data_IF_206551273045
#
_entry.id   IF_206551273045
#
_cell.length_a   1.000
_cell.length_b   1.000
_cell.length_c   1.000
_cell.angle_alpha   90.00
_cell.angle_beta   90.00
_cell.angle_gamma   90.00
#
_symmetry.space_group_name_H-M   'P 1'
#
loop_
_entity.id
_entity.type
_entity.pdbx_description
1 polymer ?
#
# COMPACT_ATOMS: atom_id res chain seq x y z
N UNK A 1 -6.40 13.99 9.63
CA UNK A 1 -5.19 13.42 10.36
C UNK A 1 -3.60 13.07 9.53
N UNK A 2 -3.49 12.62 8.06
CA UNK A 2 -2.94 12.43 7.03
C UNK A 2 -1.81 12.89 7.00
N UNK A 3 -0.70 12.48 7.26
CA UNK A 3 0.56 13.26 6.08
C UNK A 3 1.03 13.06 5.18
N UNK A 4 1.90 14.00 5.06
CA UNK A 4 2.30 13.75 3.44
C UNK A 4 3.66 13.81 3.50
N UNK A 5 3.80 12.62 2.85
CA UNK A 5 5.39 11.95 3.04
C UNK A 5 5.74 11.24 1.56
N UNK A 6 6.85 12.09 1.06
CA UNK A 6 7.03 11.20 -0.36
C UNK A 6 7.70 10.63 -0.36
N UNK A 7 8.41 9.97 0.59
CA UNK A 7 9.93 8.48 0.48
C UNK A 7 8.67 7.92 0.66
N UNK A 8 8.17 7.47 1.58
CA UNK A 8 6.74 6.42 1.92
C UNK A 8 6.07 6.13 0.85
N UNK A 9 5.52 7.41 -0.18
CA UNK A 9 4.61 7.34 -1.42
C UNK A 9 5.34 6.74 -2.51
N UNK A 10 6.88 7.08 -2.51
CA UNK A 10 7.77 6.47 -3.45
C UNK A 10 7.96 5.28 -3.40
N UNK A 11 8.37 5.05 -2.21
CA UNK A 11 8.40 3.27 -1.98
C UNK A 11 6.74 2.45 -2.63
N UNK A 12 5.99 2.96 -1.98
CA UNK A 12 4.63 2.52 -1.92
C UNK A 12 4.33 2.31 -3.57
N UNK A 13 4.34 3.42 -4.16
CA UNK A 13 4.67 3.68 -5.99
C UNK A 13 5.23 2.81 -6.49
N UNK A 14 6.47 2.55 -6.26
CA UNK A 14 7.84 1.58 -6.87
C UNK A 14 7.58 0.52 -6.56
N UNK A 15 6.79 -0.14 -5.74
CA UNK A 15 6.79 -1.58 -5.29
C UNK A 15 7.79 -1.81 -4.13
N UNK A 16 8.29 -0.95 -3.50
CA UNK A 16 9.58 -1.32 -2.57
C UNK A 16 9.39 -1.10 -1.30
N UNK A 17 8.11 -1.33 -0.31
CA UNK A 17 7.93 -1.25 0.63
C UNK A 17 8.46 -3.01 1.44
N UNK A 18 8.93 -3.53 0.58
CA UNK A 18 9.37 -4.90 1.46
C UNK A 18 8.43 -5.87 1.55
N UNK A 19 7.27 -5.49 1.41
CA UNK A 19 6.39 -6.61 1.69
C UNK A 19 5.74 -6.83 0.34
N UNK A 20 6.01 -8.38 -0.16
CA UNK A 20 5.81 -8.76 -1.22
C UNK A 20 4.39 -8.91 -2.08
N UNK A 21 3.51 -8.91 -1.29
CA UNK A 21 2.39 -8.78 -1.98
C UNK A 21 1.16 -7.43 -2.32
N UNK A 22 2.49 -6.67 -1.28
CA UNK A 22 1.75 -5.24 -1.95
C UNK A 22 2.67 -4.79 -2.56
N UNK A 23 3.93 -4.99 -2.60
CA UNK A 23 5.16 -4.66 -3.83
C UNK A 23 4.35 -5.40 -5.61
N UNK A 24 3.94 -6.44 -5.42
CA UNK A 24 3.79 -7.52 -6.38
C UNK A 24 2.03 -6.60 -6.83
N UNK A 25 1.07 -6.26 -5.94
CA UNK A 25 0.21 -5.50 -6.39
C UNK A 25 0.34 -4.83 -7.47
N UNK A 26 1.87 -3.84 -6.78
CA UNK A 26 2.03 -2.28 -7.32
C UNK A 26 2.82 -2.77 -8.72
N UNK A 27 3.34 -3.67 -8.80
CA UNK A 27 4.12 -4.06 -10.16
C UNK A 27 3.02 -4.38 -11.05
N UNK A 28 2.13 -5.15 -10.78
CA UNK A 28 0.89 -5.11 -11.60
C UNK A 28 0.24 -4.29 -12.12
N UNK A 29 -0.21 -3.12 -11.40
CA UNK A 29 -0.32 -1.93 -11.68
C UNK A 29 0.59 -1.30 -13.07
N UNK A 30 1.93 -1.35 -12.75
CA UNK A 30 3.05 -0.25 -13.41
C UNK A 30 3.46 -1.27 -14.77
N UNK A 31 3.06 -2.64 -14.93
CA UNK A 31 3.11 -3.40 -15.99
C UNK A 31 1.73 -3.53 -17.05
N UNK A 32 0.49 -3.63 -16.11
CA UNK A 32 -0.63 -3.94 -16.80
C UNK A 32 -1.67 -2.96 -17.12
N UNK A 33 -1.45 -1.72 -16.53
CA UNK A 33 -1.95 -0.80 -16.20
C UNK A 33 -3.63 -0.81 -15.44
N UNK A 34 -3.55 -1.70 -14.72
CA UNK A 34 -4.43 -2.96 -13.70
C UNK A 34 -4.60 -3.40 -12.80
N UNK A 35 -5.20 -3.84 -12.05
CA UNK A 35 -5.05 -4.75 -10.65
C UNK A 35 -6.66 -4.96 -9.93
N UNK A 36 -6.75 -6.30 -10.24
CA UNK A 36 -7.50 -6.95 -9.09
C UNK A 36 -8.24 -5.93 -8.15
N UNK A 37 -9.67 -5.79 -7.52
CA UNK A 37 -9.92 -4.97 -6.82
C UNK A 37 -9.60 -4.69 -5.67
N UNK A 38 -9.38 -6.81 -5.28
CA UNK A 38 -8.88 -7.08 -3.90
C UNK A 38 -7.14 -6.75 -3.45
N UNK A 39 -6.47 -6.34 -4.74
CA UNK A 39 -5.33 -5.93 -4.33
C UNK A 39 -5.09 -4.16 -4.30
N UNK A 40 -5.97 -3.88 -5.20
CA UNK A 40 -6.33 -2.11 -4.93
C UNK A 40 -6.97 -2.08 -3.82
N UNK A 41 -8.20 -2.79 -2.70
CA UNK A 41 -8.00 -2.61 -1.42
C UNK A 41 -7.12 -2.80 -0.44
N UNK A 42 -6.12 -3.87 -0.49
CA UNK A 42 -4.78 -4.11 0.15
C UNK A 42 -3.76 -2.99 0.16
N UNK A 43 -3.21 -2.47 -1.29
CA UNK A 43 -2.36 -1.43 -1.38
C UNK A 43 -2.95 -0.02 -0.98
N UNK A 44 -4.13 0.38 -0.94
CA UNK A 44 -4.44 1.20 -0.35
C UNK A 44 -4.65 1.64 0.81
N UNK A 45 -5.03 0.25 1.54
CA UNK A 45 -5.24 0.07 3.40
C UNK A 45 -4.24 0.38 3.59
N UNK A 46 -3.00 -0.40 3.32
CA UNK A 46 -1.70 0.16 3.43
C UNK A 46 -0.79 1.55 3.47
N UNK A 47 -1.06 2.26 2.15
CA UNK A 47 -0.61 3.44 2.24
C UNK A 47 -1.21 4.14 2.96
N UNK A 48 -2.40 3.87 3.90
CA UNK A 48 -3.47 4.98 4.46
C UNK A 48 -3.37 4.77 6.08
N UNK A 49 -4.74 3.84 6.06
CA UNK A 49 -5.03 2.96 7.65
C UNK A 49 -4.42 2.10 8.19
N UNK A 50 -3.54 1.96 7.41
CA UNK A 50 -2.91 -0.13 7.43
C UNK A 50 -1.34 0.21 8.13
N UNK A 51 -0.26 1.33 7.09
CA UNK A 51 0.52 0.97 7.77
C UNK A 51 1.62 2.39 7.73
N UNK A 52 0.99 2.92 6.44
CA UNK A 52 1.86 4.24 6.12
C UNK A 52 1.66 5.39 6.66
N UNK A 53 0.24 5.89 6.92
CA UNK A 53 -0.63 6.89 7.49
C UNK A 53 -0.60 8.07 6.38
N UNK A 54 -0.08 7.96 5.00
CA UNK A 54 -0.07 8.66 3.93
C UNK A 54 -1.41 9.25 3.18
N UNK A 55 -1.21 10.40 3.05
CA UNK A 55 -3.26 10.94 2.55
C UNK A 55 -3.29 10.14 1.42
N UNK A 56 -4.53 9.86 1.61
CA UNK A 56 -5.35 9.17 0.44
C UNK A 56 -5.52 9.48 -0.92
N UNK A 57 -5.66 11.50 -1.16
CA UNK A 57 -5.49 11.64 -2.21
C UNK A 57 -4.01 11.44 -2.77
N UNK A 58 -3.31 11.40 -2.06
CA UNK A 58 -1.79 10.89 -2.76
C UNK A 58 -1.90 9.94 -3.66
N UNK A 59 -2.10 8.90 -2.65
CA UNK A 59 -2.50 7.23 -3.91
C UNK A 59 -3.12 7.32 -4.73
N UNK A 60 -4.79 8.14 -4.49
CA UNK A 60 -5.90 8.13 -5.40
C UNK A 60 -5.11 9.13 -6.78
N UNK A 61 -4.57 9.39 -6.84
CA UNK A 61 -3.39 10.28 -7.84
C UNK A 61 -2.74 9.54 -8.91
N UNK A 62 -1.74 8.72 -8.24
CA UNK A 62 -1.23 7.57 -9.02
C UNK A 62 -2.54 6.52 -9.38
N UNK A 63 -3.51 5.95 -9.04
CA UNK A 63 -4.91 5.69 -9.51
C UNK A 63 -5.11 6.21 -10.80
N UNK A 64 -5.41 7.34 -10.81
CA UNK A 64 -5.89 8.05 -11.89
C UNK A 64 -4.70 8.22 -12.98
N UNK A 65 -3.41 8.59 -12.71
CA UNK A 65 -2.61 8.12 -13.65
C UNK A 65 -2.45 7.01 -14.40
N UNK A 66 -2.18 6.12 -13.42
CA UNK A 66 -1.79 4.22 -14.29
C UNK A 66 -2.87 3.34 -14.49
N UNK A 67 -4.25 3.60 -13.90
CA UNK A 67 -5.12 2.73 -14.79
C UNK A 67 -5.62 2.85 -15.60
N UNK A 68 -5.83 2.02 -16.31
CA UNK A 68 -6.53 2.14 -17.81
C UNK A 68 -7.91 2.31 -17.17
N UNK A 69 -8.71 1.45 -16.56
CA UNK A 69 -10.15 1.80 -16.08
C UNK A 69 -10.05 3.13 -15.10
N UNK A 70 -9.49 3.70 -14.92
CA UNK A 70 -9.74 5.51 -14.42
C UNK A 70 -10.85 5.77 -14.08
N UNK A 71 -11.90 6.32 -13.66
CA UNK A 71 -12.80 7.09 -13.72
C UNK A 71 -12.60 7.95 -11.88
N UNK A 72 -12.56 9.00 -12.55
CA UNK A 72 -12.64 10.29 -11.40
C UNK A 72 -13.45 9.92 -10.10
N UNK A 73 -14.54 9.92 -10.20
CA UNK A 73 -15.86 9.70 -9.38
C UNK A 73 -15.58 8.61 -8.18
N UNK A 74 -15.22 7.51 -9.49
CA UNK A 74 -15.12 6.29 -9.20
C UNK A 74 -13.72 5.76 -7.65
N UNK A 75 -12.57 6.29 -8.44
CA UNK A 75 -11.43 6.39 -8.00
C UNK A 75 -11.03 7.27 -6.31
N UNK A 76 -12.27 8.59 -6.81
CA UNK A 76 -12.05 9.50 -4.96
C UNK A 76 -12.69 9.09 -4.32
N UNK A 77 -14.36 8.15 -4.80
CA UNK A 77 -15.30 7.82 -3.51
C UNK A 77 -14.62 6.25 -2.84
N UNK A 78 -13.95 5.34 -4.09
CA UNK A 78 -13.45 4.26 -3.50
C UNK A 78 -11.82 4.65 -2.17
N UNK A 79 -11.12 5.27 -2.60
CA UNK A 79 -9.89 6.26 -1.41
C UNK A 79 -10.55 6.84 -0.10
N UNK A 80 -12.25 7.97 -0.36
CA UNK A 80 -12.00 7.94 0.74
C UNK A 80 -13.08 6.36 1.56
N UNK A 81 -13.59 5.96 0.86
CA UNK A 81 -14.24 4.81 1.68
C UNK A 81 -12.91 3.78 2.24
N UNK A 82 -12.05 3.66 1.59
CA UNK A 82 -11.06 2.52 1.95
C UNK A 82 -10.10 3.48 2.96
N UNK A 83 -9.81 4.67 2.90
CA UNK A 83 -8.90 5.71 4.01
C UNK A 83 -9.88 5.68 5.36
N UNK A 84 -11.36 5.18 5.17
CA UNK A 84 -12.17 5.77 6.31
C UNK A 84 -12.05 7.13 6.60
N UNK A 85 -12.10 7.79 5.13
CA UNK A 85 -12.42 9.27 5.43
C UNK A 85 -13.95 9.89 5.46
N UNK A 86 -14.34 8.83 4.20
CA UNK A 86 -16.12 9.47 4.19
C UNK A 86 -16.89 7.88 3.90
N UNK A 87 -17.95 7.62 4.15
CA UNK A 87 -18.56 6.43 3.60
C UNK A 87 -18.46 5.32 4.74
N UNK A 88 -17.27 4.43 5.25
CA UNK A 88 -17.10 4.05 5.47
C UNK A 88 -16.08 4.15 6.98
N UNK A 89 -16.63 3.54 8.44
CA UNK A 89 -16.30 3.81 9.43
C UNK A 89 -15.05 2.97 10.69
N UNK A 90 -15.39 1.93 10.10
CA UNK A 90 -14.57 0.35 10.66
C UNK A 90 -12.63 0.30 10.46
N UNK A 91 -12.12 1.56 10.72
CA UNK A 91 -11.09 1.66 10.59
C UNK A 91 -10.08 0.87 11.40
N UNK A 92 -10.13 0.14 12.40
CA UNK A 92 -9.90 -0.77 12.68
C UNK A 92 -9.50 -2.28 12.23
N UNK A 93 -10.45 -2.70 11.08
CA UNK A 93 -10.37 -3.34 10.40
C UNK A 93 -8.88 -3.80 9.00
N UNK A 94 -8.40 -3.74 9.43
CA UNK A 94 -6.98 -3.62 8.90
C UNK A 94 -6.47 -4.63 7.71
N UNK A 95 -6.14 -4.35 6.74
CA UNK A 95 -5.64 -5.67 5.70
C UNK A 95 -4.28 -6.03 6.13
N UNK A 96 -4.11 -6.90 6.68
CA UNK A 96 -2.58 -7.50 6.76
C UNK A 96 -2.13 -7.73 5.61
N UNK A 97 -1.23 -7.07 5.16
CA UNK A 97 0.16 -7.53 4.28
C UNK A 97 0.02 -8.53 3.74
N UNK A 98 0.78 -9.49 4.87
CA UNK A 98 1.16 -10.55 4.77
C UNK A 98 -0.09 -11.55 4.64
N UNK A 99 -0.93 -11.85 5.62
CA UNK A 99 -2.11 -12.69 5.92
C UNK A 99 -3.31 -12.88 4.53
N UNK A 100 -3.86 -11.44 4.18
CA UNK A 100 -4.32 -11.01 3.09
C UNK A 100 -4.23 -12.06 1.89
N UNK A 101 -3.23 -11.55 1.47
CA UNK A 101 -2.44 -12.22 0.34
C UNK A 101 -2.82 -13.57 0.22
N UNK A 102 -1.89 -14.11 1.59
CA UNK A 102 -1.83 -15.73 1.54
C UNK A 102 -3.01 -16.27 1.44
N UNK A 103 -4.36 -15.73 1.90
CA UNK A 103 -5.88 -16.34 1.89
C UNK A 103 -6.08 -16.69 1.11
N UNK A 104 -5.76 -16.01 -0.67
CA UNK A 104 -5.94 -16.22 -2.07
C UNK A 104 -4.65 -16.62 -2.90
N UNK A 105 -3.42 -16.90 -2.63
CA UNK A 105 -2.89 -17.14 -2.89
C UNK A 105 -1.45 -17.88 -2.13
N UNK A 106 -1.94 -18.98 -1.48
CA UNK A 106 -0.99 -20.24 -0.74
C UNK A 106 -0.30 -19.99 -1.39
N UNK A 107 0.55 -20.41 -2.22
CA UNK A 107 1.39 -20.59 -2.81
C UNK A 107 2.54 -18.93 -2.99
N UNK A 108 2.04 -18.22 -3.01
CA UNK A 108 3.01 -17.13 -3.89
C UNK A 108 3.13 -16.98 -5.26
N UNK A 109 2.26 -17.90 -6.07
CA UNK A 109 2.34 -17.65 -7.26
C UNK A 109 2.26 -16.20 -8.09
N UNK A 110 1.03 -15.40 -7.83
CA UNK A 110 0.73 -14.22 -7.92
C UNK A 110 2.24 -13.24 -7.88
N UNK A 111 3.02 -13.44 -6.60
CA UNK A 111 4.31 -12.72 -6.11
C UNK A 111 5.36 -12.93 -6.85
N UNK A 112 5.83 -14.00 -7.38
CA UNK A 112 6.40 -14.66 -8.30
C UNK A 112 6.71 -14.41 -9.77
N UNK A 113 5.26 -13.90 -10.26
CA UNK A 113 4.76 -14.06 -11.73
C UNK A 113 5.75 -12.26 -11.74
N UNK A 114 4.53 -11.40 -10.61
CA UNK A 114 5.42 -10.15 -10.45
C UNK A 114 6.63 -9.13 -10.04
N UNK A 115 7.34 -10.45 -9.08
CA UNK A 115 8.90 -10.28 -8.92
C UNK A 115 9.67 -11.14 -8.79
N UNK A 116 10.36 -11.24 -10.37
CA UNK A 116 11.28 -12.43 -10.80
C UNK A 116 12.34 -12.36 -9.81
N UNK A 117 12.85 -11.30 -8.37
CA UNK A 117 13.58 -11.63 -7.90
C UNK A 117 13.63 -12.74 -6.52
N UNK A 118 11.87 -12.85 -6.42
CA UNK A 118 11.56 -13.54 -5.58
C UNK A 118 11.14 -15.06 -6.19
N UNK A 119 11.55 -15.45 -6.85
CA UNK A 119 10.76 -16.53 -8.03
C UNK A 119 11.28 -17.62 -7.56
N UNK A 120 12.71 -18.09 -7.20
CA UNK A 120 12.93 -19.17 -6.39
C UNK A 120 12.96 -19.12 -4.71
N UNK A 121 12.30 -18.32 -4.31
CA UNK A 121 11.85 -17.85 -2.92
C UNK A 121 10.61 -19.37 -2.17
N UNK A 122 11.28 -20.10 -1.64
CA UNK A 122 10.33 -21.34 -1.09
C UNK A 122 9.15 -20.44 -0.61
N UNK A 123 7.93 -21.32 -0.86
CA UNK A 123 6.47 -20.60 -0.76
C UNK A 123 6.34 -20.78 0.78
N UNK A 124 7.41 -20.95 1.75
CA UNK A 124 6.73 -20.76 3.61
C UNK A 124 7.30 -19.15 3.73
N UNK A 125 8.68 -18.52 2.63
CA UNK A 125 8.93 -17.46 3.34
C UNK A 125 8.90 -16.11 1.92
N UNK A 126 8.26 -16.82 0.57
CA UNK A 126 7.58 -15.68 -0.23
C UNK A 126 7.20 -14.83 0.14
N UNK A 127 6.27 -14.64 0.73
CA UNK A 127 5.17 -13.45 1.80
C UNK A 127 5.90 -12.73 2.63
N UNK A 128 6.89 -13.42 3.45
CA UNK A 128 7.87 -13.04 4.36
C UNK A 128 9.31 -13.30 4.45
N UNK A 129 10.45 -12.91 2.83
CA UNK A 129 11.51 -13.03 2.91
C UNK A 129 12.49 -12.61 4.28
N UNK A 130 12.08 -11.64 4.55
CA UNK A 130 13.40 -11.38 5.85
C UNK A 130 13.10 -12.87 7.03
N UNK A 131 12.04 -13.25 7.11
CA UNK A 131 12.33 -14.45 8.16
C UNK A 131 13.20 -15.92 7.72
N UNK A 132 13.53 -16.15 5.82
CA UNK A 132 14.38 -16.72 5.07
C UNK A 132 15.30 -17.21 6.02
N UNK A 133 16.19 -18.05 6.51
CA UNK A 133 17.39 -18.53 6.69
C UNK A 133 18.34 -17.74 6.34
N UNK A 134 19.39 -17.22 5.77
CA UNK A 134 20.78 -16.64 5.36
C UNK A 134 20.94 -17.55 4.32
N UNK A 135 21.12 -18.65 4.23
CA UNK A 135 21.25 -20.02 3.55
C UNK A 135 20.19 -20.14 2.35
N UNK A 136 19.10 -19.94 3.19
CA UNK A 136 17.99 -20.41 2.00
C UNK A 136 17.96 -19.03 1.11
N UNK A 137 17.99 -17.41 1.77
CA UNK A 137 18.08 -16.54 0.94
C UNK A 137 19.01 -16.61 -0.77
N UNK A 138 20.49 -17.13 0.19
CA UNK A 138 21.23 -16.94 -0.76
C UNK A 138 21.19 -18.17 -1.92
N UNK A 139 20.46 -19.30 -1.53
CA UNK A 139 20.26 -20.27 -2.32
C UNK A 139 19.09 -19.96 -3.36
N UNK A 140 17.91 -19.29 -3.08
CA UNK A 140 16.53 -18.56 -3.75
C UNK A 140 17.45 -17.52 -5.09
N UNK A 141 18.55 -17.48 -4.49
CA UNK A 141 19.30 -16.06 -5.26
C UNK A 141 18.34 -14.73 -4.94
N UNK A 142 17.72 -14.67 -3.56
CA UNK A 142 16.83 -12.98 -3.03
C UNK A 142 17.67 -12.70 -1.93
N UNK A 143 18.79 -11.87 -1.31
CA UNK A 143 19.03 -11.75 -0.34
C UNK A 143 17.91 -10.55 -0.13
N UNK A 144 17.64 -10.45 1.34
CA UNK A 144 16.82 -9.22 1.25
C UNK A 144 17.87 -8.24 2.50
N UNK A 145 17.76 -6.96 1.78
CA UNK A 145 18.85 -5.70 1.86
C UNK A 145 19.65 -5.38 0.70
N UNK A 146 19.70 -6.52 -0.22
CA UNK A 146 20.14 -6.54 -1.57
C UNK A 146 19.30 -6.13 -2.55
N UNK A 147 19.00 -7.78 -3.20
CA UNK A 147 18.42 -7.95 -4.15
C UNK A 147 16.92 -7.56 -3.92
N UNK A 148 16.13 -7.53 -2.54
CA UNK A 148 15.05 -6.94 -2.42
C UNK A 148 14.91 -6.06 -0.87
N UNK A 149 14.33 -5.18 -1.23
CA UNK A 149 14.11 -4.36 0.23
C UNK A 149 13.62 -5.06 1.68
N UNK A 150 14.06 -4.76 2.82
CA UNK A 150 13.81 -5.37 3.96
C UNK A 150 12.14 -4.31 4.34
N UNK A 151 11.10 -4.91 5.11
CA UNK A 151 9.94 -4.48 5.33
C UNK A 151 10.51 -3.21 6.15
N UNK A 152 9.53 -1.81 5.13
CA UNK A 152 10.08 -0.31 5.22
C UNK A 152 9.30 -0.09 7.11
N UNK A 153 8.32 -0.80 7.27
CA UNK A 153 7.33 -0.46 9.09
C UNK A 153 7.22 -2.06 9.24
N UNK A 154 7.29 -2.25 10.62
CA UNK A 154 6.80 -3.28 11.72
C UNK A 154 5.23 -2.88 11.40
N UNK A 155 4.34 -3.99 11.07
CA UNK A 155 3.09 -4.18 10.20
C UNK A 155 2.29 -3.87 11.98
N UNK A 156 2.73 -4.79 13.35
CA UNK A 156 1.83 -4.49 14.15
C UNK A 156 2.41 -3.84 14.80
N UNK A 157 3.56 -3.28 15.04
CA UNK A 157 3.26 -1.33 15.66
C UNK A 157 2.38 -0.24 14.23
N UNK A 158 2.72 -0.47 13.31
CA UNK A 158 2.21 0.91 12.35
C UNK A 158 0.85 0.96 12.44
N UNK A 159 0.27 -0.59 12.20
CA UNK A 159 -1.07 -0.43 12.42
C UNK A 159 -1.46 -0.09 13.54
N UNK A 160 -1.18 -0.50 14.80
CA UNK A 160 -1.80 -0.12 15.85
C UNK A 160 -1.71 1.38 15.72
N UNK A 161 -0.76 1.79 15.52
CA UNK A 161 -0.64 3.48 15.35
C UNK A 161 -1.34 4.60 14.64
N UNK A 162 -1.84 4.07 13.87
CA UNK A 162 -2.43 3.93 12.23
C UNK A 162 -4.23 3.95 13.25
N UNK A 163 -4.66 2.80 13.81
CA UNK A 163 -5.69 3.10 14.47
C UNK A 163 -5.98 3.95 15.72
N UNK A 164 -5.04 4.31 16.06
CA UNK A 164 -4.72 5.49 17.65
C UNK A 164 -5.04 6.31 16.89
N UNK A 165 -4.21 7.00 15.92
CA UNK A 165 -4.02 8.27 15.15
C UNK A 165 -5.75 8.56 14.46
N UNK A 166 -6.52 7.63 13.84
CA UNK A 166 -7.64 7.47 13.21
C UNK A 166 -8.67 7.60 14.32
N UNK A 167 -8.63 7.19 15.60
CA UNK A 167 -9.54 6.95 16.76
C UNK A 167 -9.38 8.77 17.38
N UNK A 168 -8.56 8.97 17.64
CA UNK A 168 -7.62 10.78 17.71
C UNK A 168 -8.67 11.48 16.97
N UNK A 169 -8.72 11.25 16.01
CA UNK A 169 -9.28 12.32 14.68
C UNK A 169 -10.70 12.22 14.45
N UNK A 170 -10.66 10.73 14.76
CA UNK A 170 -12.35 10.52 15.17
C UNK A 170 -13.16 11.57 16.27
N UNK A 171 -12.67 11.35 17.34
CA UNK A 171 -12.98 11.60 18.38
C UNK A 171 -12.83 13.20 18.75
N UNK A 172 -12.11 14.67 17.91
CA UNK A 172 -11.41 15.87 18.00
C UNK A 172 -12.73 15.64 16.79
N UNK A 173 -13.00 15.25 15.78
CA UNK A 173 -14.16 15.38 14.58
C UNK A 173 -15.37 15.65 15.52
N UNK A 174 -15.76 14.79 16.34
CA UNK A 174 -17.12 14.79 17.18
C UNK A 174 -17.29 15.99 18.08
N UNK A 175 -16.32 16.10 18.49
CA UNK A 175 -16.18 17.10 19.55
C UNK A 175 -16.21 18.62 19.22
N UNK A 176 -16.40 18.41 17.80
CA UNK A 176 -16.39 20.02 16.88
C UNK A 176 -14.62 20.19 16.95
N UNK A 177 -14.08 19.93 17.43
CA UNK A 177 -12.29 20.14 17.66
C UNK A 177 -11.37 20.20 16.16
N UNK A 178 -12.17 19.78 14.75
CA UNK A 178 -11.39 19.26 13.89
C UNK A 178 -10.81 20.07 12.60
N UNK A 179 -9.26 19.75 12.82
CA UNK A 179 -8.94 20.80 12.15
C UNK A 179 -9.50 20.36 10.04
N UNK A 180 -9.56 21.38 9.76
CA UNK A 180 -10.52 21.72 8.23
C UNK A 180 -8.83 21.08 7.88
N UNK A 181 -8.15 20.46 7.16
CA UNK A 181 -6.64 20.19 6.63
C UNK A 181 -7.12 21.08 5.11
N UNK A 182 -6.43 22.72 5.06
CA UNK A 182 -6.31 23.21 4.16
C UNK A 182 -5.74 22.43 2.56
N UNK A 183 -6.34 22.22 1.94
CA UNK A 183 -5.80 20.95 0.70
C UNK A 183 -4.74 22.27 0.39
N UNK A 184 -3.53 21.39 0.05
CA UNK A 184 -2.14 22.34 -0.67
C UNK A 184 -2.80 22.49 -1.87
N UNK A 185 -2.12 23.47 -2.70
CA UNK A 185 -2.67 23.70 -4.18
C UNK A 185 -2.18 22.42 -5.43
N UNK A 186 -2.75 21.88 -5.54
CA UNK A 186 -2.48 20.41 -6.47
C UNK A 186 -1.09 21.42 -7.44
N UNK A 187 -0.25 20.63 -7.38
CA UNK A 187 0.96 20.87 -8.24
C UNK A 187 0.33 20.37 -9.60
N UNK A 188 -0.10 21.01 -10.40
CA UNK A 188 -0.39 20.99 -11.87
C UNK A 188 0.52 20.67 -12.97
N UNK A 189 0.68 19.42 -13.17
CA UNK A 189 1.35 19.20 -13.98
C UNK A 189 1.17 19.63 -15.34
N UNK A 190 1.70 20.41 -15.93
CA UNK A 190 1.16 21.46 -17.58
C UNK A 190 2.06 20.03 -18.29
N UNK A 191 0.75 19.19 -18.87
CA UNK A 191 0.72 18.49 -20.01
C UNK A 191 1.28 19.76 -20.66
N UNK A 192 2.62 19.30 -21.66
CA UNK A 192 3.30 20.40 -22.77
C UNK A 192 2.29 19.65 -24.16
N UNK A 193 1.88 20.42 -24.46
CA UNK A 193 1.30 20.12 -25.90
C UNK A 193 2.58 19.74 -27.02
N UNK A 194 2.79 18.99 -27.58
CA UNK A 194 3.70 18.39 -28.85
C UNK A 194 2.32 18.58 -29.70
#
# INVERSE_FOLDING_TARGET
PWTWDPERLAAWEEGRTGFPWIDACMAQLKQEGWMHHLSRHAVACFLTRGDLFVHWEAGAAVFDRDLVDADWALNNGNWMWLSCSCFFYQYFRVYGPVSFGKKYDKNGDFIRHYLPQLRHMPAKYVYEPWLAPPDVQKKAGCVVGEDYPPPMVDHAVASKECIEKLAAAYKAHKEGKGQTIKAEPRVGTKRKAE
#
